data_IF_306071451264
#
_entry.id   IF_306071451264
#
_cell.length_a   1.000
_cell.length_b   1.000
_cell.length_c   1.000
_cell.angle_alpha   90.00
_cell.angle_beta   90.00
_cell.angle_gamma   90.00
#
_symmetry.space_group_name_H-M   'P 1'
#
loop_
_entity.id
_entity.type
_entity.pdbx_description
1 polymer ?
#
# COMPACT_ATOMS: atom_id res chain seq x y z
N UNK A 1 -40.87 13.22 10.65
CA UNK A 1 -39.66 14.04 9.46
C UNK A 1 -38.54 13.18 9.70
N UNK A 2 -37.88 12.02 8.63
CA UNK A 2 -37.41 11.10 9.09
C UNK A 2 -35.87 11.32 8.45
N UNK A 3 -35.00 12.06 8.66
CA UNK A 3 -33.53 12.60 8.44
C UNK A 3 -32.82 10.89 8.34
N UNK A 4 -32.56 10.33 7.04
CA UNK A 4 -31.72 9.46 6.48
C UNK A 4 -30.55 10.00 6.68
N UNK A 5 -29.55 9.12 7.91
CA UNK A 5 -28.21 9.46 8.12
C UNK A 5 -27.59 8.72 7.02
N UNK A 6 -27.00 9.85 6.29
CA UNK A 6 -26.07 9.57 5.22
C UNK A 6 -24.51 9.15 5.77
N UNK A 7 -24.10 7.26 5.30
CA UNK A 7 -22.29 7.29 5.93
C UNK A 7 -21.50 8.17 5.01
N UNK A 8 -21.03 9.39 5.33
CA UNK A 8 -20.04 10.28 4.87
C UNK A 8 -18.81 9.42 5.28
N UNK A 9 -18.03 8.52 4.09
CA UNK A 9 -17.12 8.04 4.01
C UNK A 9 -15.71 9.19 2.76
N UNK A 10 -15.47 10.42 3.90
CA UNK A 10 -14.66 11.27 3.61
C UNK A 10 -13.36 10.64 3.67
N UNK A 11 -13.04 10.56 2.50
CA UNK A 11 -11.64 10.18 1.50
C UNK A 11 -10.93 11.62 1.61
N UNK A 12 -10.08 11.85 2.52
CA UNK A 12 -9.30 13.25 2.00
C UNK A 12 -8.52 12.62 1.29
N UNK A 13 -8.39 13.46 -0.19
CA UNK A 13 -6.89 13.04 -0.74
C UNK A 13 -6.57 14.24 -0.21
N UNK A 14 -5.82 14.33 0.30
CA UNK A 14 -4.35 14.98 0.08
C UNK A 14 -3.52 14.87 -0.40
N UNK A 15 -3.27 15.02 -1.75
CA UNK A 15 -2.38 15.37 -2.88
C UNK A 15 -1.48 16.38 -2.93
N UNK A 16 -0.56 16.71 -2.01
CA UNK A 16 0.38 17.93 -1.82
C UNK A 16 1.31 17.44 -3.39
N UNK A 17 0.73 18.59 -4.27
CA UNK A 17 1.66 18.82 -5.83
C UNK A 17 2.95 18.93 -5.11
N UNK A 18 3.92 17.74 -4.81
CA UNK A 18 5.45 17.70 -4.27
C UNK A 18 6.17 17.38 -5.63
N UNK A 19 5.16 18.01 -7.27
CA UNK A 19 5.48 18.03 -8.85
C UNK A 19 6.50 19.13 -8.82
N UNK A 20 7.22 20.02 -7.85
CA UNK A 20 8.02 21.35 -8.26
C UNK A 20 9.38 20.56 -8.21
N UNK A 21 9.82 19.48 -8.70
CA UNK A 21 11.70 19.45 -8.86
C UNK A 21 11.26 18.64 -10.47
N UNK A 22 10.80 18.73 -11.24
CA UNK A 22 10.99 17.95 -12.20
C UNK A 22 11.34 18.98 -13.32
N UNK A 23 13.05 19.48 -13.25
CA UNK A 23 13.47 19.50 -14.94
C UNK A 23 15.22 19.47 -14.23
N UNK A 24 15.66 18.43 -14.44
CA UNK A 24 17.18 18.87 -15.45
C UNK A 24 17.57 17.10 -15.42
N UNK A 25 17.67 16.89 -16.46
CA UNK A 25 17.92 15.64 -16.93
C UNK A 25 19.78 15.26 -16.67
N UNK A 26 19.99 14.50 -15.94
CA UNK A 26 20.99 14.46 -15.38
C UNK A 26 21.09 13.54 -13.44
N UNK A 27 21.89 12.80 -13.60
CA UNK A 27 22.18 11.97 -11.79
C UNK A 27 21.31 13.06 -10.42
N UNK A 28 20.32 13.03 -10.59
CA UNK A 28 19.35 13.13 -9.68
C UNK A 28 18.08 12.18 -9.03
N UNK A 29 18.58 11.76 -7.63
CA UNK A 29 17.70 11.09 -7.18
C UNK A 29 15.82 11.64 -7.33
N UNK A 30 15.13 10.79 -7.80
CA UNK A 30 13.26 11.42 -7.48
C UNK A 30 12.63 10.49 -6.28
N UNK A 31 12.14 11.39 -5.65
CA UNK A 31 11.37 11.24 -4.97
C UNK A 31 10.08 11.02 -4.83
N UNK A 32 9.07 10.29 -4.50
CA UNK A 32 7.79 10.26 -4.62
C UNK A 32 6.93 9.41 -3.21
N UNK A 33 5.63 10.21 -3.46
CA UNK A 33 5.31 9.78 -1.85
C UNK A 33 3.75 10.19 -1.92
N UNK A 34 2.84 9.23 -0.84
CA UNK A 34 1.59 9.23 -0.95
C UNK A 34 1.63 9.05 0.55
N UNK A 35 0.07 9.99 1.03
CA UNK A 35 -0.75 9.46 2.53
C UNK A 35 -1.47 9.14 1.90
N UNK A 36 -2.21 8.12 2.35
CA UNK A 36 -4.14 8.19 2.74
C UNK A 36 -4.35 7.73 3.69
N UNK A 37 -5.65 8.21 4.38
CA UNK A 37 -6.15 7.91 5.74
C UNK A 37 -7.63 7.76 5.81
N UNK A 38 -7.71 6.78 6.12
CA UNK A 38 -9.45 6.24 5.86
C UNK A 38 -9.33 6.22 7.45
N UNK A 39 -10.85 7.04 7.61
CA UNK A 39 -11.56 7.34 9.09
C UNK A 39 -12.88 6.66 8.83
N UNK A 40 -13.04 5.82 9.80
CA UNK A 40 -14.82 5.86 10.20
C UNK A 40 -15.18 5.98 11.85
N UNK A 41 -16.38 6.97 11.66
CA UNK A 41 -17.13 7.14 12.80
C UNK A 41 -18.33 6.16 13.32
N UNK A 42 -18.09 5.52 13.85
CA UNK A 42 -19.05 4.53 14.03
C UNK A 42 -20.40 5.11 15.12
N UNK A 43 -21.39 5.09 14.39
CA UNK A 43 -22.57 5.31 15.23
C UNK A 43 -23.34 4.27 15.89
N UNK A 44 -24.55 4.80 16.31
CA UNK A 44 -25.91 3.91 17.47
C UNK A 44 -26.42 3.32 16.28
N UNK A 45 -27.20 2.03 16.68
CA UNK A 45 -28.30 1.77 14.99
C UNK A 45 -28.77 0.70 16.52
N UNK A 46 -29.60 0.90 17.15
CA UNK A 46 -30.77 0.28 18.05
C UNK A 46 -31.30 -0.86 17.29
N UNK A 47 -31.86 -0.58 15.95
CA UNK A 47 -32.29 -1.33 14.57
C UNK A 47 -31.53 -2.50 14.60
N UNK A 48 -30.32 -2.35 14.20
CA UNK A 48 -29.35 -3.41 14.60
C UNK A 48 -28.61 -3.88 15.13
N UNK A 49 -29.12 -3.36 16.44
CA UNK A 49 -28.52 -3.87 17.51
C UNK A 49 -27.11 -3.38 18.09
N UNK A 50 -27.02 -2.16 17.50
CA UNK A 50 -25.49 -2.13 17.95
C UNK A 50 -25.84 -1.14 18.75
N UNK A 51 -25.83 -1.05 20.02
CA UNK A 51 -26.05 -0.21 21.21
C UNK A 51 -24.96 0.56 22.09
N UNK A 52 -23.61 -0.62 21.59
CA UNK A 52 -22.09 -0.17 22.48
C UNK A 52 -21.69 0.40 21.26
N UNK A 53 -20.73 1.38 21.22
CA UNK A 53 -19.84 1.83 20.31
C UNK A 53 -18.22 1.94 21.30
N UNK A 54 -17.28 1.27 21.08
CA UNK A 54 -16.50 0.73 21.70
C UNK A 54 -15.26 2.50 21.30
N UNK A 55 -15.02 2.76 20.21
CA UNK A 55 -14.34 3.44 19.81
C UNK A 55 -15.18 4.42 19.02
N UNK A 56 -14.88 5.97 19.52
CA UNK A 56 -15.66 6.82 18.42
C UNK A 56 -15.05 7.34 17.53
N UNK A 57 -13.78 6.85 16.89
CA UNK A 57 -12.91 6.77 15.85
C UNK A 57 -12.38 5.41 15.51
N UNK A 58 -12.16 5.04 14.24
CA UNK A 58 -11.72 4.22 13.53
C UNK A 58 -10.57 4.62 12.85
N UNK A 59 -9.09 4.46 12.37
CA UNK A 59 -8.57 5.13 11.50
C UNK A 59 -7.28 4.24 11.00
N UNK A 60 -6.63 4.09 9.80
CA UNK A 60 -6.05 3.46 9.21
C UNK A 60 -5.42 4.28 8.17
N UNK A 61 -4.14 4.27 8.52
CA UNK A 61 -3.17 5.82 8.01
C UNK A 61 -2.13 4.72 7.34
N UNK A 62 -1.50 4.94 6.00
CA UNK A 62 -0.56 4.56 4.97
C UNK A 62 0.27 5.99 4.83
N UNK A 63 1.61 5.38 4.82
CA UNK A 63 2.45 6.83 4.16
C UNK A 63 3.25 5.99 3.06
N UNK A 64 3.18 5.92 1.81
CA UNK A 64 4.27 5.32 0.70
C UNK A 64 5.51 6.57 0.21
N UNK A 65 6.24 6.22 0.64
CA UNK A 65 7.74 6.90 -0.16
C UNK A 65 8.67 5.95 -1.46
N UNK A 66 8.81 6.81 -2.31
CA UNK A 66 9.50 5.85 -3.12
C UNK A 66 10.59 6.94 -3.78
N UNK A 67 11.46 6.26 -3.87
CA UNK A 67 13.06 6.83 -4.38
C UNK A 67 13.88 5.91 -5.15
N UNK A 68 13.96 7.09 -6.80
CA UNK A 68 14.57 6.22 -8.22
C UNK A 68 15.83 6.89 -8.37
N UNK A 69 16.75 6.30 -8.41
CA UNK A 69 18.07 6.86 -9.11
C UNK A 69 18.84 6.09 -10.05
N UNK A 70 19.07 6.26 -11.13
CA UNK A 70 19.45 5.16 -12.31
C UNK A 70 18.41 4.23 -12.28
N UNK A 71 19.57 3.02 -12.22
CA UNK A 71 18.25 1.74 -12.70
C UNK A 71 18.49 1.57 -10.94
N UNK A 72 17.97 2.05 -10.06
CA UNK A 72 17.61 1.80 -8.63
C UNK A 72 16.02 2.23 -8.60
N UNK A 73 15.69 1.18 -7.84
CA UNK A 73 14.06 2.20 -7.45
C UNK A 73 13.67 1.45 -5.70
N UNK A 74 13.77 2.03 -4.86
CA UNK A 74 13.96 1.38 -3.22
C UNK A 74 12.32 2.27 -2.86
N UNK A 75 11.33 1.64 -2.20
CA UNK A 75 10.32 2.03 -1.83
C UNK A 75 9.99 1.66 -0.28
N UNK A 76 9.58 2.46 0.79
CA UNK A 76 8.95 1.86 1.91
C UNK A 76 7.37 2.48 2.16
N UNK A 77 6.85 1.93 2.58
CA UNK A 77 5.40 1.97 3.58
C UNK A 77 5.43 1.69 5.09
N UNK A 78 4.94 3.03 4.98
CA UNK A 78 4.62 3.23 7.12
C UNK A 78 3.27 2.98 7.05
N UNK A 79 2.80 2.65 8.24
CA UNK A 79 1.41 2.37 8.80
C UNK A 79 1.13 3.22 9.94
N UNK A 80 0.03 3.30 10.02
CA UNK A 80 -0.41 4.05 11.83
C UNK A 80 -2.25 3.79 11.91
N UNK A 81 -2.23 3.05 12.34
CA UNK A 81 -3.09 2.22 13.23
C UNK A 81 -3.89 2.72 14.69
N UNK A 82 -4.40 3.81 14.94
CA UNK A 82 -4.84 3.62 16.34
C UNK A 82 -6.15 2.51 16.66
N UNK A 83 -7.06 2.57 15.97
CA UNK A 83 -8.23 2.02 16.34
C UNK A 83 -8.53 1.45 14.35
N UNK A 84 -8.08 0.30 14.22
CA UNK A 84 -8.31 -0.56 13.14
C UNK A 84 -9.62 -0.54 12.35
N UNK A 85 -9.69 -0.30 11.08
CA UNK A 85 -11.08 -0.16 10.79
C UNK A 85 -11.76 -1.90 10.53
N UNK A 86 -12.70 -2.10 10.82
CA UNK A 86 -13.73 -3.40 10.56
C UNK A 86 -12.86 -4.06 9.17
N UNK A 87 -12.39 -5.88 9.08
CA UNK A 87 -12.02 -6.27 8.04
C UNK A 87 -10.37 -6.15 8.59
N UNK A 88 -10.07 -5.42 9.45
CA UNK A 88 -8.49 -5.61 9.30
C UNK A 88 -7.87 -6.22 10.27
N UNK A 89 -6.94 -6.69 11.17
CA UNK A 89 -6.56 -7.25 11.70
C UNK A 89 -6.41 -6.35 13.58
N UNK A 90 -6.98 -6.25 14.37
CA UNK A 90 -8.28 -5.98 15.09
C UNK A 90 -6.54 -5.75 16.45
N UNK A 91 -5.33 -6.56 16.69
CA UNK A 91 -4.23 -6.90 17.55
C UNK A 91 -3.45 -5.90 17.10
N UNK A 92 -3.66 -5.45 15.88
CA UNK A 92 -2.39 -4.25 15.45
C UNK A 92 -2.58 -2.98 15.57
N UNK A 93 -1.91 -2.80 16.59
CA UNK A 93 -2.31 -1.29 16.88
C UNK A 93 -0.98 -0.49 16.75
N UNK A 94 -0.69 0.67 16.34
CA UNK A 94 0.48 1.53 16.73
C UNK A 94 1.02 2.17 14.78
N UNK A 95 2.57 1.65 15.12
CA UNK A 95 3.09 2.03 13.79
C UNK A 95 3.60 1.09 13.57
N UNK A 96 3.83 0.37 12.21
CA UNK A 96 4.35 -0.94 11.26
C UNK A 96 4.97 -0.54 9.97
N UNK A 97 5.63 -1.26 9.40
CA UNK A 97 6.74 -0.75 7.85
C UNK A 97 5.97 -2.41 7.34
N UNK A 98 5.12 -2.35 6.73
CA UNK A 98 4.53 -3.82 6.36
C UNK A 98 5.09 -3.66 4.84
N UNK A 99 5.72 -2.97 4.22
CA UNK A 99 6.28 -3.16 3.01
C UNK A 99 7.10 -2.48 2.64
N UNK A 100 8.49 -3.14 2.55
CA UNK A 100 9.95 -2.39 1.24
C UNK A 100 10.25 -3.11 0.40
N UNK A 101 10.76 -2.14 -0.35
CA UNK A 101 11.94 -3.19 -1.39
C UNK A 101 12.68 -2.00 -2.05
N UNK A 102 13.70 -3.23 -2.75
CA UNK A 102 15.12 -2.25 -3.28
C UNK A 102 14.98 -2.93 -4.48
N UNK A 103 15.32 -2.56 -5.64
CA UNK A 103 14.93 -2.50 -7.06
C UNK A 103 15.98 -2.19 -7.56
N UNK A 104 16.69 -3.52 -8.44
CA UNK A 104 18.16 -3.09 -9.44
C UNK A 104 17.67 -3.64 -11.04
N UNK A 105 17.70 -2.85 -11.84
CA UNK A 105 17.67 -3.37 -13.36
C UNK A 105 19.22 -3.19 -13.98
N UNK A 106 19.47 -4.19 -14.33
CA UNK A 106 21.15 -4.15 -15.11
C UNK A 106 20.78 -4.86 -16.38
N UNK A 107 20.62 -3.89 -17.47
CA UNK A 107 20.37 -4.76 -18.98
C UNK A 107 19.58 -5.80 -19.01
N UNK A 108 19.91 -6.96 -18.77
CA UNK A 108 18.67 -8.02 -19.03
C UNK A 108 18.30 -8.81 -17.52
N UNK A 109 19.17 -8.07 -16.71
CA UNK A 109 18.35 -8.38 -15.01
C UNK A 109 17.90 -7.85 -14.35
N UNK A 110 16.75 -7.77 -13.91
CA UNK A 110 16.22 -7.27 -12.86
C UNK A 110 16.21 -8.03 -11.55
N UNK A 111 16.60 -7.60 -10.55
CA UNK A 111 16.79 -8.00 -9.30
C UNK A 111 16.05 -7.32 -8.43
N UNK A 112 15.07 -8.09 -7.35
CA UNK A 112 14.19 -7.25 -6.38
C UNK A 112 14.69 -7.75 -5.16
N UNK A 113 14.57 -6.91 -4.05
CA UNK A 113 14.98 -7.21 -2.66
C UNK A 113 14.19 -6.98 -2.07
N UNK A 114 13.36 -7.68 -0.50
CA UNK A 114 12.13 -7.29 -0.22
C UNK A 114 10.76 -7.76 -0.21
N UNK A 115 9.66 -6.82 -0.29
CA UNK A 115 8.74 -7.46 -0.34
C UNK A 115 8.03 -7.14 -1.77
N UNK A 116 7.50 -8.31 -2.21
CA UNK A 116 7.44 -8.48 -3.76
C UNK A 116 5.57 -8.97 -3.97
N UNK A 117 5.34 -8.67 -5.30
CA UNK A 117 4.01 -9.16 -5.41
C UNK A 117 4.68 -10.25 -6.74
N UNK A 118 3.91 -11.27 -7.04
CA UNK A 118 4.16 -12.54 -7.47
C UNK A 118 2.86 -13.32 -7.92
N UNK A 119 2.74 -13.30 -9.20
CA UNK A 119 1.86 -14.45 -10.11
C UNK A 119 2.57 -15.51 -11.25
N UNK A 120 1.97 -16.88 -11.07
CA UNK A 120 2.68 -18.04 -12.10
C UNK A 120 1.24 -17.71 -12.77
N UNK A 121 1.55 -18.07 -13.84
CA UNK A 121 0.34 -18.39 -14.67
C UNK A 121 -1.04 -17.53 -14.80
N UNK A 122 -1.99 -18.57 -14.39
CA UNK A 122 -3.14 -18.40 -13.87
C UNK A 122 -3.52 -17.66 -12.39
N UNK A 123 -2.52 -17.86 -11.77
CA UNK A 123 -2.64 -17.25 -10.51
C UNK A 123 -2.81 -18.95 -9.42
N UNK A 124 -3.33 -19.80 -9.93
CA UNK A 124 -3.30 -21.23 -9.16
C UNK A 124 -2.20 -21.47 -8.43
N UNK A 125 -0.94 -21.58 -8.81
CA UNK A 125 0.46 -22.03 -8.35
C UNK A 125 0.68 -21.05 -7.08
N UNK A 126 0.42 -19.68 -7.43
CA UNK A 126 0.87 -18.82 -7.00
C UNK A 126 0.25 -17.41 -7.30
N UNK A 127 -0.51 -16.42 -6.78
CA UNK A 127 -0.81 -15.22 -6.62
C UNK A 127 -0.14 -14.36 -5.03
N UNK A 128 0.48 -13.68 -5.59
CA UNK A 128 0.25 -12.82 -4.28
C UNK A 128 -0.37 -11.45 -4.55
N UNK A 129 -0.74 -10.24 -3.99
CA UNK A 129 -1.60 -9.18 -4.05
C UNK A 129 -1.79 -8.73 -3.18
N UNK A 130 -2.25 -7.00 -3.31
CA UNK A 130 -3.01 -6.01 -1.94
C UNK A 130 -4.30 -5.82 -2.67
N UNK A 131 -4.93 -5.81 -1.60
CA UNK A 131 -6.48 -5.02 -1.89
C UNK A 131 -6.54 -4.47 -0.07
N UNK A 132 -6.10 -2.90 -0.51
CA UNK A 132 -6.27 -2.50 1.07
C UNK A 132 -7.57 -1.76 1.01
N UNK A 133 -8.67 -1.90 0.48
CA UNK A 133 -9.89 -1.85 0.58
C UNK A 133 -10.77 -3.03 2.03
N UNK A 134 -10.15 -4.32 1.74
CA UNK A 134 -10.00 -5.53 2.22
C UNK A 134 -9.27 -5.90 3.62
N UNK A 135 -8.27 -4.99 3.80
CA UNK A 135 -7.00 -5.17 4.83
C UNK A 135 -5.91 -6.37 4.20
N UNK A 136 -5.93 -6.90 2.83
CA UNK A 136 -5.52 -7.74 2.21
C UNK A 136 -3.96 -7.47 1.66
N UNK A 137 -3.41 -8.09 2.40
CA UNK A 137 -1.81 -7.83 1.67
C UNK A 137 -0.81 -9.41 2.01
N UNK A 138 -0.53 -9.67 1.00
CA UNK A 138 0.12 -11.17 0.55
C UNK A 138 1.33 -10.84 -0.23
N UNK A 139 1.69 -9.91 -0.09
CA UNK A 139 3.54 -9.93 -0.95
C UNK A 139 4.41 -10.81 -0.20
N UNK A 140 5.29 -10.98 -0.81
CA UNK A 140 6.36 -12.08 -0.53
C UNK A 140 7.70 -11.38 -0.21
N UNK A 141 8.27 -11.66 1.25
CA UNK A 141 9.35 -10.67 1.61
C UNK A 141 10.38 -12.08 1.00
N UNK A 142 11.56 -11.37 0.17
CA UNK A 142 12.52 -12.26 -0.41
C UNK A 142 13.14 -11.55 -1.33
N UNK A 143 14.20 -12.46 -2.65
CA UNK A 143 14.68 -12.23 -3.13
C UNK A 143 14.62 -12.95 -4.44
N UNK A 144 13.78 -11.68 -5.81
CA UNK A 144 13.33 -11.93 -6.97
C UNK A 144 14.33 -11.50 -7.96
N UNK A 145 14.57 -12.54 -8.88
CA UNK A 145 15.54 -12.46 -9.87
C UNK A 145 14.82 -12.78 -11.35
N UNK A 146 14.83 -11.90 -11.98
CA UNK A 146 13.82 -11.70 -13.38
C UNK A 146 15.25 -11.57 -14.91
N UNK A 147 15.41 -12.89 -15.35
CA UNK A 147 15.98 -12.68 -16.76
C UNK A 147 15.57 -12.51 -18.12
N UNK A 148 15.97 -11.85 -18.77
CA UNK A 148 15.90 -11.77 -20.19
C UNK A 148 16.72 -12.37 -21.03
N UNK A 149 17.29 -13.40 -20.94
CA UNK A 149 18.17 -13.19 -21.88
C UNK A 149 18.18 -13.60 -23.23
N UNK A 150 16.79 -13.84 -24.33
CA UNK A 150 16.99 -14.02 -25.27
C UNK A 150 15.60 -12.93 -25.39
N UNK A 151 15.24 -12.43 -26.65
CA UNK A 151 13.62 -12.23 -26.95
C UNK A 151 12.80 -12.94 -26.89
N UNK A 152 11.68 -13.35 -26.25
CA UNK A 152 10.79 -13.87 -25.81
C UNK A 152 10.79 -14.95 -24.69
N UNK A 153 12.26 -14.98 -24.12
CA UNK A 153 12.42 -15.55 -22.92
C UNK A 153 12.52 -14.99 -21.69
N UNK A 154 11.72 -15.43 -21.02
CA UNK A 154 11.60 -14.89 -19.38
C UNK A 154 12.00 -15.69 -18.38
N UNK A 155 13.16 -15.64 -17.86
CA UNK A 155 13.24 -16.83 -16.52
C UNK A 155 12.73 -16.28 -15.34
N UNK A 156 12.45 -16.72 -13.93
CA UNK A 156 11.69 -16.02 -12.93
C UNK A 156 12.65 -17.00 -11.91
#
# INVERSE_FOLDING_TARGET
MKLSYFCIATTLLLSPALSAFAQEEGDKVRLSGSIQTDFLLPQKDTKLGINNIEHKMLNNTYVDVNASYKNFDAGVRLEYMQHPLPGFEQDFKGWGVPHFYLKGRFNKVELTLGHFYEQFGAGFALRSYEERSLGIDNSILGARIVATPFDGVRLK
#
